data_IF_733461628318
#
_entry.id   IF_733461628318
#
_cell.length_a   1.000
_cell.length_b   1.000
_cell.length_c   1.000
_cell.angle_alpha   90.00
_cell.angle_beta   90.00
_cell.angle_gamma   90.00
#
_symmetry.space_group_name_H-M   'P 1'
#
loop_
_entity.id
_entity.type
_entity.pdbx_description
1 polymer ?
#
# COMPACT_ATOMS: atom_id res chain seq x y z
N UNK A 1 -12.53 2.71 8.14
CA UNK A 1 -12.58 1.27 7.43
C UNK A 1 -13.32 1.82 6.34
N UNK A 2 -14.49 1.51 6.84
CA UNK A 2 -15.56 1.19 5.49
C UNK A 2 -15.86 2.23 3.99
N UNK A 3 -15.65 3.58 4.69
CA UNK A 3 -15.49 4.69 3.83
C UNK A 3 -14.26 4.77 3.28
N UNK A 4 -13.34 4.66 3.83
CA UNK A 4 -11.84 4.57 3.05
C UNK A 4 -11.84 3.69 1.99
N UNK A 5 -12.37 2.43 2.38
CA UNK A 5 -12.45 1.28 1.16
C UNK A 5 -13.54 1.46 0.08
N UNK A 6 -14.87 2.31 0.07
CA UNK A 6 -15.65 2.55 -0.46
C UNK A 6 -15.17 3.94 -1.51
N UNK A 7 -14.10 4.43 -0.89
CA UNK A 7 -13.60 6.15 -1.87
C UNK A 7 -12.81 4.89 -2.65
N UNK A 8 -11.52 4.27 -2.39
CA UNK A 8 -10.91 3.33 -2.86
C UNK A 8 -11.56 2.31 -4.03
N UNK A 9 -12.30 1.82 -4.20
CA UNK A 9 -13.27 1.25 -5.03
C UNK A 9 -13.42 2.15 -6.16
N UNK A 10 -13.68 2.99 -5.85
CA UNK A 10 -13.95 4.07 -6.95
C UNK A 10 -13.13 4.86 -7.48
N UNK A 11 -11.23 4.55 -7.35
CA UNK A 11 -10.14 5.31 -7.39
C UNK A 11 -9.72 4.33 -8.78
N UNK A 12 -9.33 5.62 -9.74
CA UNK A 12 -8.80 5.19 -10.80
C UNK A 12 -7.56 6.29 -11.37
N UNK A 13 -6.72 5.79 -12.44
CA UNK A 13 -5.41 6.93 -12.82
C UNK A 13 -6.35 7.98 -13.45
N UNK A 14 -7.50 7.86 -13.69
CA UNK A 14 -8.28 8.75 -14.39
C UNK A 14 -9.01 9.63 -13.32
N UNK A 15 -9.11 9.34 -12.66
CA UNK A 15 -9.76 9.73 -11.10
C UNK A 15 -9.08 9.04 -9.57
N UNK A 16 -8.37 10.12 -9.69
CA UNK A 16 -7.09 9.65 -8.29
C UNK A 16 -7.22 10.51 -7.42
N UNK A 17 -8.26 11.51 -7.10
CA UNK A 17 -8.60 12.38 -5.91
C UNK A 17 -8.79 11.92 -4.33
N UNK A 18 -9.76 10.51 -4.41
CA UNK A 18 -9.90 9.83 -3.74
C UNK A 18 -8.53 8.94 -3.04
N UNK A 19 -7.36 9.06 -3.48
CA UNK A 19 -6.34 8.25 -3.60
C UNK A 19 -5.50 9.33 -2.75
N UNK A 20 -5.65 10.34 -3.72
CA UNK A 20 -4.73 11.53 -2.88
C UNK A 20 -5.10 11.92 -1.92
N UNK A 21 -6.54 12.14 -1.69
CA UNK A 21 -7.00 12.55 -0.34
C UNK A 21 -6.72 11.11 1.25
N UNK A 22 -6.32 10.11 0.86
CA UNK A 22 -6.27 9.39 1.56
C UNK A 22 -4.94 9.37 1.70
N UNK A 23 -3.96 9.46 0.80
CA UNK A 23 -2.14 9.57 0.94
C UNK A 23 -1.96 11.13 2.09
N UNK A 24 -3.30 12.00 2.11
CA UNK A 24 -2.72 13.34 2.78
C UNK A 24 -3.18 12.71 3.99
N UNK A 25 -4.23 12.08 4.47
CA UNK A 25 -4.54 11.73 5.76
C UNK A 25 -3.78 10.62 6.15
N UNK A 26 -2.59 10.01 5.59
CA UNK A 26 -1.55 8.89 5.93
C UNK A 26 -0.30 9.82 6.36
N UNK A 27 -0.39 10.58 5.49
CA UNK A 27 0.65 12.10 6.01
C UNK A 27 0.64 12.46 7.35
N UNK A 28 -0.34 13.18 7.08
CA UNK A 28 -0.95 14.04 8.48
C UNK A 28 -1.23 13.33 9.44
N UNK A 29 -1.91 12.51 9.97
CA UNK A 29 -2.58 11.84 10.97
C UNK A 29 -1.44 11.60 11.75
N UNK A 30 -1.78 12.38 12.96
CA UNK A 30 -0.96 11.94 14.41
C UNK A 30 -0.98 10.34 14.88
N UNK A 31 -2.22 9.62 14.51
CA UNK A 31 -2.77 8.58 14.96
C UNK A 31 -2.16 7.17 14.10
N UNK A 32 -1.22 6.37 15.03
CA UNK A 32 -0.75 5.30 14.44
C UNK A 32 -1.64 4.40 13.78
N UNK A 33 -2.58 4.04 14.62
CA UNK A 33 -3.65 3.19 14.07
C UNK A 33 -4.45 3.53 12.55
N UNK A 34 -4.73 5.05 12.80
CA UNK A 34 -5.47 5.56 11.06
C UNK A 34 -4.33 5.33 9.87
N UNK A 35 -3.05 6.09 10.06
CA UNK A 35 -1.99 5.73 9.46
C UNK A 35 -1.78 4.33 8.92
N UNK A 36 -1.46 3.30 9.94
CA UNK A 36 -1.73 1.61 9.68
C UNK A 36 -2.95 1.56 8.97
N UNK A 37 -4.22 1.98 9.03
CA UNK A 37 -5.37 1.74 8.51
C UNK A 37 -5.34 2.37 6.75
N UNK A 38 -5.31 3.06 6.75
CA UNK A 38 -5.22 3.75 5.53
C UNK A 38 -3.90 3.26 4.79
N UNK A 39 -2.40 2.99 5.27
CA UNK A 39 -1.71 2.69 4.25
C UNK A 39 -1.94 0.70 3.77
N UNK A 40 -3.08 0.22 5.01
CA UNK A 40 -3.44 -0.97 3.97
C UNK A 40 -4.48 -1.32 3.05
N UNK A 41 -5.38 0.22 2.83
CA UNK A 41 -6.33 0.47 1.73
C UNK A 41 -6.13 0.89 0.75
N UNK A 42 -4.82 1.51 0.73
CA UNK A 42 -4.40 2.27 -0.39
C UNK A 42 -4.45 1.19 -1.74
N UNK A 43 -3.87 0.01 -1.51
CA UNK A 43 -3.82 -0.90 -2.49
C UNK A 43 -5.30 -1.52 -2.90
N UNK A 44 -6.40 -1.04 -2.33
CA UNK A 44 -7.73 -1.55 -3.07
C UNK A 44 -8.57 -1.31 -3.80
N UNK A 45 -8.24 -0.58 -4.84
CA UNK A 45 -8.59 -0.40 -5.95
C UNK A 45 -8.33 -1.63 -7.39
N UNK A 46 -8.71 -1.19 -8.47
CA UNK A 46 -8.69 -1.98 -9.25
C UNK A 46 -8.05 -1.61 -10.32
N UNK A 47 -7.37 -0.66 -10.32
CA UNK A 47 -6.62 -0.13 -11.09
C UNK A 47 -5.21 -0.15 -11.07
N UNK A 48 -4.83 -1.06 -11.60
CA UNK A 48 -3.16 -1.39 -11.57
C UNK A 48 -2.50 -0.71 -11.33
N UNK A 49 -2.07 0.70 -12.14
CA UNK A 49 -0.72 1.83 -11.78
C UNK A 49 -1.15 2.53 -10.21
N UNK A 50 -2.21 2.38 -9.86
CA UNK A 50 -2.70 2.91 -8.49
C UNK A 50 -1.98 2.03 -7.60
N UNK A 51 -2.71 0.75 -7.99
CA UNK A 51 -2.33 -0.45 -7.07
C UNK A 51 -0.53 -0.59 -7.02
N UNK A 52 0.15 -0.56 -8.18
CA UNK A 52 1.53 -0.96 -8.09
C UNK A 52 2.06 1.11 -7.15
N UNK A 53 1.83 1.82 -7.40
CA UNK A 53 2.05 2.87 -6.56
C UNK A 53 2.10 2.76 -5.28
N UNK A 54 1.18 2.07 -4.90
CA UNK A 54 0.51 1.96 -3.47
C UNK A 54 1.30 0.59 -2.81
N UNK A 55 1.98 0.31 -3.80
CA UNK A 55 2.87 -1.41 -3.69
C UNK A 55 4.09 -0.43 -3.18
N UNK A 56 4.74 0.52 -4.35
CA UNK A 56 5.76 1.12 -4.24
C UNK A 56 6.03 1.58 -2.64
N UNK A 57 4.75 1.93 -1.76
CA UNK A 57 5.21 2.82 -0.40
C UNK A 57 5.88 1.48 0.72
N UNK A 58 6.09 0.75 0.57
CA UNK A 58 7.09 -0.53 1.02
C UNK A 58 8.43 -0.30 1.04
N UNK A 59 9.18 0.44 0.11
CA UNK A 59 10.31 1.05 -0.13
C UNK A 59 10.05 2.83 0.39
N UNK A 60 9.03 3.19 0.27
CA UNK A 60 9.37 4.72 1.30
C UNK A 60 10.08 4.80 2.55
N UNK A 61 10.94 5.83 2.82
CA UNK A 61 11.36 6.24 3.87
C UNK A 61 10.29 6.83 5.03
N UNK A 62 9.09 7.55 4.27
CA UNK A 62 8.14 7.51 5.62
C UNK A 62 6.88 6.48 5.80
N UNK A 63 7.19 5.18 5.57
CA UNK A 63 6.88 3.94 6.32
C UNK A 63 7.49 2.98 7.09
N UNK A 64 7.16 2.96 8.74
CA UNK A 64 7.82 2.32 9.21
C UNK A 64 8.08 1.29 8.87
N UNK A 65 9.25 0.41 8.65
CA UNK A 65 9.79 -0.59 8.28
C UNK A 65 8.96 -2.16 8.43
N UNK A 66 8.03 -1.66 9.70
CA UNK A 66 7.23 -2.83 10.56
C UNK A 66 6.11 -2.93 10.00
N UNK A 67 5.27 -1.75 9.12
CA UNK A 67 4.17 -1.22 9.03
C UNK A 67 3.90 -1.19 7.54
N UNK A 68 5.28 -1.42 6.52
CA UNK A 68 5.17 -1.69 5.10
C UNK A 68 4.21 -2.78 4.89
N UNK A 69 4.19 -3.76 5.15
CA UNK A 69 3.42 -5.57 4.72
C UNK A 69 2.45 -5.38 4.41
N UNK A 70 1.86 -4.13 5.07
CA UNK A 70 -0.08 -4.08 5.37
C UNK A 70 -0.21 -3.53 4.13
N UNK A 71 0.72 -2.56 3.20
CA UNK A 71 -0.05 -1.96 2.01
C UNK A 71 -0.29 -3.49 1.06
N UNK A 72 0.25 -4.39 1.38
CA UNK A 72 -0.14 -5.95 0.78
C UNK A 72 -1.95 -6.25 0.71
N UNK A 73 -2.49 -5.75 2.46
CA UNK A 73 -3.42 -6.41 2.66
C UNK A 73 -4.50 -6.09 1.58
N UNK A 74 -4.34 -4.58 1.00
CA UNK A 74 -5.84 -4.44 0.42
C UNK A 74 -6.05 -4.82 -1.25
N UNK A 75 -4.75 -5.59 -1.57
CA UNK A 75 -4.59 -6.00 -2.52
C UNK A 75 -6.12 -7.00 -3.17
N UNK A 76 -6.80 -6.45 -4.40
CA UNK A 76 -7.66 -7.33 -4.46
C UNK A 76 -7.94 -8.56 -5.89
N UNK A 77 -8.65 -9.33 -5.74
CA UNK A 77 -8.58 -10.90 -6.89
C UNK A 77 -7.58 -10.22 -8.11
N UNK A 78 -8.68 -9.10 -8.60
CA UNK A 78 -8.50 -8.28 -10.22
C UNK A 78 -6.84 -8.09 -10.04
N UNK A 79 -6.28 -7.42 -9.08
CA UNK A 79 -5.26 -7.06 -9.14
C UNK A 79 -3.76 -7.90 -8.69
N UNK A 80 -3.88 -9.27 -8.58
CA UNK A 80 -2.85 -10.18 -7.74
C UNK A 80 -2.17 -10.40 -8.13
N UNK A 81 -2.37 -11.12 -9.60
CA UNK A 81 -1.40 -10.96 -10.76
C UNK A 81 -0.17 -10.37 -11.14
N UNK A 82 -0.36 -8.51 -10.79
CA UNK A 82 0.08 -7.90 -10.78
C UNK A 82 0.95 -7.83 -9.70
N UNK A 83 0.57 -7.53 -8.57
CA UNK A 83 0.98 -7.66 -6.91
C UNK A 83 2.11 -8.69 -7.27
N UNK A 84 2.03 -9.95 -8.10
CA UNK A 84 2.71 -10.87 -7.71
C UNK A 84 4.29 -10.47 -8.63
N UNK A 85 3.70 -9.93 -9.60
CA UNK A 85 4.95 -9.94 -10.71
C UNK A 85 5.56 -8.77 -9.98
N UNK A 86 4.92 -7.48 -9.57
CA UNK A 86 5.77 -6.81 -9.07
C UNK A 86 6.53 -7.29 -7.81
N UNK A 87 6.07 -8.38 -7.02
CA UNK A 87 6.91 -8.83 -5.35
C UNK A 87 8.32 -9.59 -6.50
N UNK A 88 7.91 -10.19 -7.41
CA UNK A 88 9.07 -10.68 -7.56
C UNK A 88 10.12 -10.42 -8.55
N UNK A 89 9.82 -9.12 -9.30
CA UNK A 89 10.85 -8.23 -9.90
C UNK A 89 11.08 -7.28 -8.61
N UNK A 90 10.68 -6.66 -7.43
CA UNK A 90 11.44 -6.45 -6.51
C UNK A 90 12.03 -7.43 -5.31
N UNK A 91 12.08 -8.53 -5.45
CA UNK A 91 12.62 -9.35 -5.01
C UNK A 91 13.98 -9.05 -4.20
N UNK A 92 14.53 -9.13 -4.54
CA UNK A 92 16.28 -8.30 -4.15
C UNK A 92 16.09 -7.22 -3.35
N UNK A 93 14.95 -6.45 -3.18
CA UNK A 93 14.96 -4.99 -3.04
C UNK A 93 14.08 -5.28 -1.58
N UNK A 94 13.53 -5.81 -1.44
CA UNK A 94 12.61 -6.35 -0.60
C UNK A 94 13.69 -7.30 0.74
N UNK A 95 14.27 -8.15 -0.14
CA UNK A 95 15.16 -8.73 0.97
C UNK A 95 16.22 -8.50 1.63
N UNK A 96 16.98 -6.79 0.94
CA UNK A 96 17.53 -5.77 1.72
C UNK A 96 16.62 -5.17 2.44
N UNK A 97 15.66 -4.69 2.12
CA UNK A 97 14.58 -4.04 3.13
C UNK A 97 14.12 -4.74 4.30
N UNK A 98 13.93 -5.97 4.35
CA UNK A 98 14.13 -6.41 5.26
C UNK A 98 14.93 -7.58 5.99
N UNK A 99 16.02 -6.90 6.35
CA UNK A 99 16.95 -8.10 6.67
C UNK A 99 16.05 -8.93 8.02
N UNK A 100 16.30 -10.85 7.59
CA UNK A 100 15.82 -11.74 8.10
C UNK A 100 15.85 -10.79 10.21
N UNK A 101 15.44 -11.09 10.70
CA UNK A 101 15.31 -10.79 12.19
C UNK A 101 15.94 -12.27 12.37
N UNK A 102 17.66 -11.72 12.70
CA UNK A 102 17.92 -13.27 13.15
C UNK A 102 17.32 -13.42 14.65
N UNK A 103 16.55 -14.63 13.88
CA UNK A 103 15.36 -15.30 15.25
C UNK A 103 16.74 -15.75 15.89
N UNK A 104 17.31 -15.87 16.18
CA UNK A 104 18.54 -16.28 17.68
C UNK A 104 17.66 -16.59 18.41
#
# INVERSE_FOLDING_TARGET
>A
MAAYLAVMQNVSSSNRSGYDALRKVYSESAEGEERFTVLGILSSCRDKDIVLESLNLIFANEVRIQDTYTALRGVQIEAREIAWNWLKENWEHIFKTFPASKLV
#
